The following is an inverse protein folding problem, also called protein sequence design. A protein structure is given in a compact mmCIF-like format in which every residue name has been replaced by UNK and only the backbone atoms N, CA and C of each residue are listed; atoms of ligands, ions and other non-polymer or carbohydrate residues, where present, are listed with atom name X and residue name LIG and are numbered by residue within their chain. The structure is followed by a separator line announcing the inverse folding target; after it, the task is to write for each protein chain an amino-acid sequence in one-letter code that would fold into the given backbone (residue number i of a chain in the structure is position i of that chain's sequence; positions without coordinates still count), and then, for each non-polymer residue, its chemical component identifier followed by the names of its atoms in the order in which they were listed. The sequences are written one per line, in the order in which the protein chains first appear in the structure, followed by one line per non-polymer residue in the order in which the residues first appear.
data_IF_050126862807
#
_entry.id   IF_050126862807
#
_cell.length_a   1.000
_cell.length_b   1.000
_cell.length_c   1.000
_cell.angle_alpha   90.00
_cell.angle_beta   90.00
_cell.angle_gamma   90.00
#
_symmetry.space_group_name_H-M   'P 1'
#
loop_
_entity.id
_entity.type
_entity.pdbx_description
1 polymer ?
#
# COMPACT_ATOMS: atom_id res chain seq x y z
N UNK A 1 12.18 -1.75 -17.79
CA UNK A 1 10.82 -0.87 -17.44
C UNK A 1 10.89 0.13 -16.74
N UNK A 2 10.87 1.58 -17.02
CA UNK A 2 11.14 2.66 -15.93
C UNK A 2 9.64 2.93 -15.84
N UNK A 3 8.32 2.86 -16.43
CA UNK A 3 7.33 3.05 -15.94
C UNK A 3 6.23 2.01 -16.48
N UNK A 4 5.23 2.46 -15.51
CA UNK A 4 4.00 1.12 -15.96
C UNK A 4 2.60 1.60 -15.39
N UNK A 5 1.91 1.45 -16.05
CA UNK A 5 0.31 1.82 -16.41
C UNK A 5 -0.59 0.87 -16.86
N UNK A 6 -1.44 0.74 -15.62
CA UNK A 6 -2.63 -0.09 -16.16
C UNK A 6 -3.87 0.51 -16.53
N UNK A 7 -4.11 1.48 -17.50
CA UNK A 7 -5.07 2.20 -17.52
C UNK A 7 -6.71 1.91 -17.86
N UNK A 8 -6.85 0.66 -17.84
CA UNK A 8 -8.42 0.38 -18.11
C UNK A 8 -8.85 -1.02 -17.21
N UNK A 9 -7.86 -1.46 -16.57
CA UNK A 9 -7.91 -2.58 -15.20
C UNK A 9 -8.39 -2.24 -14.26
N UNK A 10 -9.81 -2.42 -14.34
CA UNK A 10 -11.00 -2.17 -13.05
C UNK A 10 -10.68 -2.78 -12.03
N UNK A 11 -10.80 -4.47 -12.41
CA UNK A 11 -10.38 -5.29 -11.09
C UNK A 11 -9.89 -6.46 -11.19
N UNK A 12 -9.45 -6.83 -10.28
CA UNK A 12 -8.11 -8.23 -10.11
C UNK A 12 -9.10 -8.91 -9.61
N UNK A 13 -9.42 -10.14 -9.80
CA UNK A 13 -9.86 -11.38 -8.68
C UNK A 13 -9.15 -12.14 -7.87
N UNK A 14 -7.65 -12.34 -8.58
CA UNK A 14 -6.60 -12.97 -8.21
C UNK A 14 -5.60 -11.91 -7.43
N UNK A 15 -4.58 -11.96 -7.57
CA UNK A 15 -3.06 -11.15 -6.87
C UNK A 15 -2.56 -9.85 -8.33
N UNK A 16 -2.23 -8.57 -7.41
CA UNK A 16 -2.01 -7.38 -7.87
C UNK A 16 -0.11 -7.40 -7.53
N UNK A 17 0.62 -8.12 -8.10
CA UNK A 17 1.52 -7.66 -8.03
C UNK A 17 2.74 -7.43 -8.69
N UNK A 18 3.94 -6.47 -7.78
CA UNK A 18 4.67 -5.52 -8.35
C UNK A 18 6.38 -5.79 -7.96
N UNK A 19 7.35 -6.70 -8.25
CA UNK A 19 8.13 -7.41 -7.45
C UNK A 19 10.00 -6.69 -8.19
N UNK A 20 10.42 -6.48 -7.62
CA UNK A 20 12.26 -6.71 -8.05
C UNK A 20 12.23 -6.41 -9.42
N UNK A 21 11.31 -4.95 -9.55
CA UNK A 21 11.81 -3.96 -10.61
C UNK A 21 12.59 -3.11 -10.23
N UNK A 22 13.95 -3.49 -10.20
CA UNK A 22 14.96 -2.15 -10.58
C UNK A 22 14.97 -1.01 -10.96
N UNK A 23 14.46 -0.59 -12.03
CA UNK A 23 14.57 0.43 -12.46
C UNK A 23 13.04 0.81 -13.13
N UNK A 24 12.20 0.64 -12.08
CA UNK A 24 10.83 1.01 -12.30
C UNK A 24 10.87 2.35 -11.28
N UNK A 25 10.32 3.85 -11.96
CA UNK A 25 10.36 4.84 -11.40
C UNK A 25 8.91 5.03 -11.34
N UNK A 26 8.00 5.00 -11.78
CA UNK A 26 6.70 5.43 -11.60
C UNK A 26 5.67 4.41 -12.18
N UNK A 27 4.39 3.80 -10.84
CA UNK A 27 3.44 3.13 -11.12
C UNK A 27 2.19 3.44 -11.71
N UNK A 28 1.16 3.39 -12.39
CA UNK A 28 0.04 4.16 -12.07
C UNK A 28 -1.08 2.81 -12.30
N UNK A 29 -1.95 2.76 -11.53
CA UNK A 29 -3.03 1.93 -11.67
C UNK A 29 -4.38 2.60 -11.33
N UNK A 30 -4.99 3.76 -12.48
CA UNK A 30 -5.75 4.65 -11.95
C UNK A 30 -7.07 4.28 -11.89
N UNK A 31 -7.59 2.78 -12.53
CA UNK A 31 -9.29 2.44 -11.90
C UNK A 31 -9.07 1.29 -11.21
N UNK A 32 -8.28 0.58 -11.13
CA UNK A 32 -8.60 -0.73 -10.15
C UNK A 32 -9.03 0.22 -9.03
N UNK A 33 -10.48 -0.58 -8.61
CA UNK A 33 -11.27 -0.75 -7.41
C UNK A 33 -11.16 -2.02 -6.46
N UNK A 34 -10.59 -2.64 -7.24
CA UNK A 34 -11.00 -4.15 -6.10
C UNK A 34 -9.92 -4.98 -6.66
N UNK A 35 -8.97 -5.77 -5.54
CA UNK A 35 -8.36 -6.74 -5.70
C UNK A 35 -8.40 -8.10 -4.76
N UNK A 36 -9.26 -8.91 -5.22
CA UNK A 36 -10.01 -10.31 -4.47
C UNK A 36 -8.79 -11.09 -3.49
N UNK A 37 -7.38 -11.18 -4.09
CA UNK A 37 -6.61 -11.50 -3.28
C UNK A 37 -5.48 -10.42 -2.53
N UNK A 38 -3.95 -10.38 -2.90
CA UNK A 38 -3.52 -9.63 -2.46
C UNK A 38 -3.05 -8.69 -3.14
N UNK A 39 -2.84 -7.42 -2.81
CA UNK A 39 -2.11 -5.78 -3.46
C UNK A 39 -0.43 -6.19 -3.19
N UNK A 40 0.23 -6.45 -3.57
CA UNK A 40 1.17 -6.54 -3.10
C UNK A 40 2.83 -5.77 -4.31
N UNK A 41 3.35 -4.89 -3.59
CA UNK A 41 4.37 -3.68 -4.24
C UNK A 41 5.37 -3.42 -3.29
N UNK A 42 6.33 -5.00 -3.57
CA UNK A 42 7.89 -5.07 -2.94
C UNK A 42 9.10 -5.48 -3.73
N UNK A 43 9.79 -4.30 -3.51
CA UNK A 43 11.87 -4.68 -3.54
C UNK A 43 11.21 -3.30 -4.88
N UNK A 44 10.92 -2.75 -5.33
CA UNK A 44 10.93 -1.75 -6.50
C UNK A 44 11.67 -0.48 -5.95
N UNK A 45 13.15 -0.92 -5.85
CA UNK A 45 14.36 0.18 -5.12
C UNK A 45 13.84 1.71 -5.78
N UNK A 46 14.04 1.84 -7.08
CA UNK A 46 14.16 2.91 -8.01
C UNK A 46 12.61 3.50 -7.83
N UNK A 47 11.65 2.84 -7.54
CA UNK A 47 9.90 3.41 -7.16
C UNK A 47 9.97 4.98 -6.60
N UNK A 48 9.41 6.12 -7.16
CA UNK A 48 9.58 7.27 -6.83
C UNK A 48 8.09 7.97 -6.95
N UNK A 49 7.17 7.21 -7.30
CA UNK A 49 5.15 7.47 -7.90
C UNK A 49 4.89 6.46 -7.60
N UNK A 50 3.88 6.16 -7.08
CA UNK A 50 3.00 5.40 -6.95
C UNK A 50 1.43 5.92 -6.90
N UNK A 51 0.64 5.36 -7.93
CA UNK A 51 -0.78 6.24 -7.91
C UNK A 51 -1.66 4.95 -8.03
N UNK A 52 -2.74 4.84 -6.99
CA UNK A 52 -3.61 3.66 -7.13
C UNK A 52 -4.97 4.37 -6.39
N UNK A 53 -5.32 5.75 -6.76
CA UNK A 53 -6.63 6.84 -6.73
C UNK A 53 -8.11 5.93 -6.05
N UNK A 54 -8.38 4.75 -6.74
CA UNK A 54 -9.86 4.19 -6.65
C UNK A 54 -9.47 2.48 -5.94
N UNK A 55 -8.21 2.40 -5.42
CA UNK A 55 -8.56 1.24 -4.89
C UNK A 55 -9.20 1.10 -3.61
N UNK A 56 -9.80 0.57 -3.37
CA UNK A 56 -10.82 0.63 -2.00
C UNK A 56 -11.12 -1.06 -1.46
N UNK A 57 -10.90 -1.64 -1.65
CA UNK A 57 -10.93 -3.21 -1.63
C UNK A 57 -9.92 -3.83 -2.16
N UNK A 58 -9.22 -4.87 -0.90
CA UNK A 58 -8.07 -5.82 -0.71
C UNK A 58 -8.85 -6.97 -0.29
N UNK A 59 -9.26 -7.82 -0.77
CA UNK A 59 -9.64 -9.14 -0.24
C UNK A 59 -8.64 -10.02 0.91
N UNK A 60 -7.61 -10.08 0.38
CA UNK A 60 -6.13 -10.86 1.47
C UNK A 60 -5.35 -9.72 1.77
N UNK A 61 -4.00 -9.73 1.18
CA UNK A 61 -3.01 -8.79 2.02
C UNK A 61 -2.77 -7.44 0.98
N UNK A 62 -2.78 -6.31 1.59
CA UNK A 62 -1.98 -5.25 1.32
C UNK A 62 -0.91 -4.94 1.77
N UNK A 63 0.52 -5.09 1.04
CA UNK A 63 1.71 -4.96 1.34
C UNK A 63 2.23 -4.41 0.47
N UNK A 64 2.95 -2.74 1.23
CA UNK A 64 3.93 -2.15 0.43
C UNK A 64 5.22 -2.10 0.90
N UNK A 65 6.31 -2.50 0.32
CA UNK A 65 7.80 -2.69 1.41
C UNK A 65 8.96 -2.78 0.76
N UNK A 66 10.06 -2.42 1.42
CA UNK A 66 11.41 -2.74 0.32
C UNK A 66 11.45 -1.66 -0.71
N UNK A 67 10.13 -0.87 -0.86
CA UNK A 67 10.33 0.19 -1.81
C UNK A 67 11.50 1.80 -1.58
N UNK A 68 12.38 1.47 -1.67
CA UNK A 68 13.57 2.74 -0.58
C UNK A 68 13.41 4.24 -1.44
N UNK A 69 13.09 4.13 -2.84
CA UNK A 69 12.92 5.81 -3.37
C UNK A 69 12.08 6.22 -3.03
N UNK A 70 10.89 5.68 -2.96
CA UNK A 70 9.39 5.98 -2.13
C UNK A 70 9.04 7.43 -1.13
N UNK A 71 8.89 8.48 -1.72
CA UNK A 71 8.98 9.35 -0.34
C UNK A 71 6.79 9.76 0.44
N UNK A 72 6.52 9.24 -0.13
CA UNK A 72 4.82 9.55 0.06
C UNK A 72 4.20 8.62 -0.25
N UNK A 73 2.93 7.99 0.17
CA UNK A 73 1.75 7.05 -0.03
C UNK A 73 0.75 7.70 0.13
N UNK A 74 -0.31 7.43 -0.58
CA UNK A 74 -1.91 7.90 -0.79
C UNK A 74 -1.94 6.99 -1.05
N UNK A 75 -3.56 6.24 -0.73
CA UNK A 75 -4.37 5.37 -1.32
C UNK A 75 -5.98 5.88 -0.60
N UNK A 76 -6.46 7.04 -1.30
CA UNK A 76 -7.17 7.78 -0.37
C UNK A 76 -8.77 7.35 -0.23
N UNK A 77 -8.66 6.41 -0.76
CA UNK A 77 -10.20 5.28 -1.20
C UNK A 77 -10.29 3.97 -0.48
N UNK A 78 -8.75 3.46 -0.24
CA UNK A 78 -8.77 2.01 0.45
C UNK A 78 -9.43 2.17 2.13
N UNK A 79 -10.89 1.23 2.28
CA UNK A 79 -11.76 1.16 3.13
C UNK A 79 -11.47 -0.29 3.83
N UNK A 80 -11.23 -1.10 3.02
CA UNK A 80 -11.42 -2.57 3.60
C UNK A 80 -10.03 -3.54 3.11
N UNK A 81 -9.72 -4.16 4.34
CA UNK A 81 -8.50 -5.02 3.92
C UNK A 81 -9.07 -6.10 4.65
N UNK A 82 -9.22 -7.55 3.81
CA UNK A 82 -9.36 -8.47 4.23
C UNK A 82 -8.67 -9.66 5.30
N UNK A 83 -7.48 -9.47 5.15
CA UNK A 83 -6.40 -9.69 5.67
C UNK A 83 -5.58 -8.77 6.49
N UNK A 84 -4.05 -8.68 6.22
CA UNK A 84 -2.95 -8.18 6.49
C UNK A 84 -3.14 -6.66 5.82
N UNK A 85 -2.72 -5.41 6.38
CA UNK A 85 -2.25 -4.40 6.11
C UNK A 85 -0.82 -4.09 6.44
N UNK A 86 0.32 -4.01 5.53
CA UNK A 86 1.89 -4.16 6.12
C UNK A 86 2.55 -2.85 4.85
N UNK A 87 2.67 -1.85 5.71
CA UNK A 87 4.14 -0.87 5.16
C UNK A 87 5.39 -1.19 5.58
N UNK A 88 6.49 -1.68 5.17
CA UNK A 88 7.19 -1.97 5.86
C UNK A 88 8.43 -1.68 5.19
N UNK A 89 9.19 -1.13 5.53
CA UNK A 89 11.32 -1.39 4.78
C UNK A 89 10.83 -0.51 4.01
N UNK A 90 9.97 0.99 4.28
CA UNK A 90 10.26 2.19 3.28
C UNK A 90 11.28 2.79 3.82
N UNK A 91 12.02 2.72 3.41
CA UNK A 91 13.47 3.82 4.33
C UNK A 91 13.45 5.24 3.50
N UNK A 92 12.75 5.77 2.80
CA UNK A 92 12.72 7.26 2.58
C UNK A 92 10.95 7.79 2.32
N UNK A 93 10.30 6.65 2.69
CA UNK A 93 8.65 7.02 3.24
C UNK A 93 8.91 7.78 4.52
N UNK A 94 8.58 9.63 3.80
CA UNK A 94 8.13 10.38 4.96
C UNK A 94 6.52 10.27 5.10
N UNK A 95 5.67 10.36 4.25
CA UNK A 95 4.10 10.16 5.10
C UNK A 95 3.41 8.93 4.08
N UNK A 96 2.66 8.64 4.87
CA UNK A 96 1.71 7.84 4.83
C UNK A 96 0.13 8.41 5.40
N UNK A 97 -0.57 8.09 4.07
CA UNK A 97 -2.20 8.53 4.27
C UNK A 97 -2.94 7.52 3.82
N UNK A 98 -3.66 7.02 4.34
CA UNK A 98 -4.91 6.14 4.25
C UNK A 98 -6.65 6.65 5.09
N UNK A 99 -6.77 7.57 4.63
CA UNK A 99 -7.63 8.40 5.21
C UNK A 99 -9.37 8.21 5.39
N UNK A 100 -9.33 6.76 4.55
CA UNK A 100 -10.54 6.22 4.49
C UNK A 100 -10.36 4.43 5.45
N UNK A 101 -9.58 4.35 5.70
CA UNK A 101 -9.57 3.21 5.89
C UNK A 101 -9.92 2.51 7.19
N UNK A 102 -11.28 1.42 7.21
CA UNK A 102 -11.99 1.33 8.09
C UNK A 102 -11.94 0.14 8.77
N UNK A 103 -11.49 -1.04 7.80
CA UNK A 103 -11.39 -2.15 8.22
C UNK A 103 -10.05 -2.94 8.44
N UNK A 104 -9.22 -3.55 8.76
CA UNK A 104 -8.44 -4.52 8.71
C UNK A 104 -8.70 -6.23 9.51
N UNK A 105 -8.74 -6.65 8.81
CA UNK A 105 -9.19 -8.41 9.50
C UNK A 105 -8.39 -8.86 10.19
N UNK A 106 -7.18 -8.63 9.96
CA UNK A 106 -6.33 -9.54 10.58
C UNK A 106 -5.04 -8.81 11.16
N UNK A 107 -3.95 -8.32 10.19
CA UNK A 107 -2.77 -7.38 11.72
C UNK A 107 -2.75 -6.55 10.23
N UNK A 108 -2.71 -5.27 11.09
CA UNK A 108 -2.19 -3.75 10.34
C UNK A 108 -0.84 -3.56 11.24
N UNK A 109 0.18 -3.45 10.07
CA UNK A 109 1.51 -3.32 10.83
C UNK A 109 2.27 -2.44 9.38
N UNK A 110 2.89 -1.17 10.33
CA UNK A 110 3.80 -0.02 9.69
C UNK A 110 5.09 -0.09 10.50
N UNK A 111 6.27 -0.64 10.14
CA UNK A 111 7.19 -0.35 10.75
C UNK A 111 9.08 -0.63 9.71
N UNK A 112 9.49 -0.61 10.24
CA UNK A 112 10.83 -0.19 9.43
C UNK A 112 11.24 0.81 8.59
N UNK A 113 9.78 1.74 8.89
CA UNK A 113 9.63 2.88 7.15
C UNK A 113 10.85 4.29 8.53
N UNK A 114 12.08 3.84 8.53
CA UNK A 114 12.73 5.27 9.14
C UNK A 114 12.62 6.35 9.32
N UNK A 115 12.30 7.04 7.84
CA UNK A 115 12.21 8.21 7.46
C UNK A 115 10.69 8.45 8.13
N UNK A 116 9.41 8.02 8.74
CA UNK A 116 8.00 8.52 8.67
C UNK A 116 8.17 9.46 9.51
N UNK A 117 7.45 10.13 9.38
CA UNK A 117 6.99 11.64 10.16
C UNK A 117 5.69 11.77 10.57
N UNK A 118 4.88 11.54 9.43
CA UNK A 118 3.24 11.99 9.13
C UNK A 118 2.96 10.56 8.81
N UNK A 119 1.82 10.19 9.61
CA UNK A 119 0.80 9.13 9.32
C UNK A 119 -0.84 9.32 9.54
N UNK A 120 -1.51 9.47 8.92
CA UNK A 120 -3.18 9.57 8.88
C UNK A 120 -3.71 8.09 8.45
N UNK A 121 -4.59 7.84 9.80
CA UNK A 121 -5.13 6.62 9.85
C UNK A 121 -7.10 7.01 10.56
N UNK A 122 -7.24 8.22 10.06
CA UNK A 122 -7.96 8.87 11.43
C UNK A 122 -9.09 7.92 11.43
N UNK A 123 -10.11 6.84 10.52
CA UNK A 123 -11.09 5.98 10.84
C UNK A 123 -11.01 4.70 11.39
N UNK A 124 -9.61 3.99 11.49
CA UNK A 124 -8.98 2.76 11.87
C UNK A 124 -9.57 2.32 13.38
N UNK A 125 -10.24 2.93 14.19
CA UNK A 125 -10.32 3.37 15.66
C UNK A 125 -10.79 1.92 15.93
N UNK A 126 -11.31 0.84 15.62
CA UNK A 126 -11.92 -0.35 16.00
C UNK A 126 -11.94 -1.45 15.65
N UNK A 127 -11.59 -1.49 14.40
CA UNK A 127 -12.01 -2.49 13.33
C UNK A 127 -10.66 -3.63 12.84
N UNK A 128 -9.31 -3.48 13.69
CA UNK A 128 -8.27 -4.31 13.45
C UNK A 128 -8.92 -5.60 14.29
N UNK A 129 -8.83 -6.77 13.58
CA UNK A 129 -9.29 -8.14 14.32
C UNK A 129 -8.24 -9.01 15.06
N UNK A 130 -7.02 -9.13 14.79
CA UNK A 130 -5.55 -9.11 15.34
C UNK A 130 -4.65 -7.91 15.79
N UNK A 131 -3.26 -7.74 15.27
CA UNK A 131 -2.60 -6.90 15.65
C UNK A 131 -2.38 -6.00 15.34
N UNK A 132 -2.53 -5.04 16.25
CA UNK A 132 -2.14 -3.32 15.58
C UNK A 132 -0.22 -3.00 15.95
N UNK A 133 0.37 -2.81 15.39
CA UNK A 133 1.53 -2.30 15.06
C UNK A 133 2.17 -1.21 14.43
N UNK A 134 2.77 0.04 14.79
CA UNK A 134 3.44 0.90 14.67
C UNK A 134 4.48 1.26 15.06
N UNK A 135 5.98 1.33 14.27
CA UNK A 135 6.87 1.83 15.02
C UNK A 135 7.43 2.79 14.62
N UNK A 136 7.95 4.03 14.95
CA UNK A 136 8.50 5.19 14.50
C UNK A 136 9.72 4.96 14.38
N UNK A 137 10.66 4.54 13.93
CA UNK A 137 12.35 4.64 14.05
C UNK A 137 12.99 3.98 12.83
#
# INVERSE_FOLDING_TARGET
LTSLSVPVLAAVGGFFAIYDNAALTNLRVPVVASVGGYFKTNGNAALTSLSVPMLADVGGLFRFGVNDALTSLSVPMLADVGGYFYIIFNTALTSLSVPVLASVVEYFAIYGNTALTSLSVPVLASAVGGHFRIFFH
#
